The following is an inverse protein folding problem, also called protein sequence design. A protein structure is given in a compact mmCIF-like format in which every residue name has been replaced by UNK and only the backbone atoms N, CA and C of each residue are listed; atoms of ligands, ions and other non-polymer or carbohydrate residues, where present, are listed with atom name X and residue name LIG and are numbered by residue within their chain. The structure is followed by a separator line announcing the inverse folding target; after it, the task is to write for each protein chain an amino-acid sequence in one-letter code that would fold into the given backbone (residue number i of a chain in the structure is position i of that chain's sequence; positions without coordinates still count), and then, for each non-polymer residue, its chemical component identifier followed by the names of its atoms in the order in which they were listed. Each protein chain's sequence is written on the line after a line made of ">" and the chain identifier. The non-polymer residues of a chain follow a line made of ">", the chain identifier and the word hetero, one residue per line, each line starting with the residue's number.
data_IF_625820220429
#
_entry.id   IF_625820220429
#
_cell.length_a   1.000
_cell.length_b   1.000
_cell.length_c   1.000
_cell.angle_alpha   90.00
_cell.angle_beta   90.00
_cell.angle_gamma   90.00
#
_symmetry.space_group_name_H-M   'P 1'
#
loop_
_entity.id
_entity.type
_entity.pdbx_description
1 polymer ?
#
# COMPACT_ATOMS: atom_id res chain seq x y z
N UNK A 1 8.30 12.59 -12.46
CA UNK A 1 8.53 12.11 -10.84
C UNK A 1 10.10 12.74 -10.68
N UNK A 2 10.99 12.35 -11.50
CA UNK A 2 12.85 13.05 -11.44
C UNK A 2 13.06 14.13 -11.40
N UNK A 3 12.13 14.69 -12.10
CA UNK A 3 12.49 16.04 -12.66
C UNK A 3 11.75 17.11 -11.59
N UNK A 4 10.59 16.69 -11.11
CA UNK A 4 10.04 17.42 -9.80
C UNK A 4 10.81 17.78 -8.10
N UNK A 5 11.31 16.17 -8.57
CA UNK A 5 12.30 16.28 -7.09
C UNK A 5 13.50 16.76 -7.15
N UNK A 6 14.63 17.14 -8.85
CA UNK A 6 15.01 17.64 -9.11
C UNK A 6 14.94 19.54 -8.71
N UNK A 7 13.89 19.74 -8.99
CA UNK A 7 13.36 21.18 -8.72
C UNK A 7 13.55 21.37 -7.51
N UNK A 8 12.52 20.44 -6.80
CA UNK A 8 12.40 20.99 -5.09
C UNK A 8 13.70 21.10 -4.23
N UNK A 9 14.56 20.01 -4.61
CA UNK A 9 15.86 20.31 -4.28
C UNK A 9 16.76 21.34 -4.70
N UNK A 10 16.25 21.69 -5.49
CA UNK A 10 17.15 23.04 -6.18
C UNK A 10 16.59 24.08 -5.50
N UNK A 11 15.31 24.23 -4.99
CA UNK A 11 14.58 24.94 -4.55
C UNK A 11 15.00 25.45 -2.90
N UNK A 12 15.06 24.08 -2.43
CA UNK A 12 15.83 24.26 -1.01
C UNK A 12 17.03 24.68 -0.49
N UNK A 13 17.95 24.00 -1.95
CA UNK A 13 19.60 24.79 -1.73
C UNK A 13 19.65 26.13 -1.77
N UNK A 14 18.92 26.86 -2.89
CA UNK A 14 18.27 27.94 -3.55
C UNK A 14 18.43 28.93 -2.05
N UNK A 15 17.12 28.47 -1.47
CA UNK A 15 16.61 29.44 -0.40
C UNK A 15 18.02 29.43 0.80
N UNK A 16 18.73 28.42 1.21
CA UNK A 16 19.62 28.01 1.83
C UNK A 16 20.61 29.25 1.56
N UNK A 17 21.21 28.79 0.55
CA UNK A 17 22.07 29.79 -0.37
C UNK A 17 22.00 31.50 0.07
N UNK A 18 20.72 31.88 -0.45
CA UNK A 18 20.03 33.34 -0.66
C UNK A 18 20.04 33.42 0.90
N UNK A 19 19.66 32.79 1.70
CA UNK A 19 19.53 33.35 3.27
C UNK A 19 20.91 33.02 4.12
N UNK A 20 21.80 32.60 3.78
CA UNK A 20 23.19 32.81 4.15
C UNK A 20 24.08 34.12 3.49
N UNK A 21 23.62 34.27 2.50
CA UNK A 21 24.48 35.69 1.65
C UNK A 21 23.76 36.49 2.36
N UNK A 22 22.65 36.51 2.22
CA UNK A 22 21.78 38.10 3.79
C UNK A 22 22.56 38.05 4.53
N UNK A 23 22.72 36.74 5.64
CA UNK A 23 23.12 37.20 6.83
C UNK A 23 24.99 37.76 6.68
N UNK A 24 25.05 36.92 5.97
CA UNK A 24 27.01 37.45 5.97
C UNK A 24 27.20 38.11 5.66
N UNK A 25 26.44 38.73 4.42
CA UNK A 25 26.64 40.56 3.69
C UNK A 25 25.82 41.62 4.44
N UNK A 26 25.01 41.05 5.58
CA UNK A 26 24.20 42.20 6.48
C UNK A 26 25.75 43.02 7.10
N UNK A 27 26.85 42.40 7.34
CA UNK A 27 27.93 43.07 8.06
C UNK A 27 28.56 44.05 6.94
N UNK A 28 28.39 44.10 5.70
CA UNK A 28 29.03 44.60 4.93
C UNK A 28 28.12 46.32 4.80
N UNK A 29 27.41 46.16 5.11
CA UNK A 29 26.10 47.73 4.98
C UNK A 29 26.51 48.38 6.00
N UNK A 30 27.26 48.26 7.22
CA UNK A 30 27.55 48.87 8.68
C UNK A 30 29.18 49.01 8.24
N UNK A 31 29.63 48.59 7.34
CA UNK A 31 31.14 48.63 7.12
C UNK A 31 31.46 50.69 6.83
N UNK A 32 32.13 51.51 7.21
CA UNK A 32 32.19 52.59 7.12
C UNK A 32 33.12 53.00 5.53
N UNK A 33 32.02 53.70 4.77
CA UNK A 33 32.00 53.71 3.16
C UNK A 33 33.47 54.17 2.95
N UNK A 34 33.88 55.54 3.90
CA UNK A 34 35.10 56.41 4.23
C UNK A 34 36.68 55.57 4.07
N UNK A 35 36.80 54.00 4.49
CA UNK A 35 37.92 53.70 4.93
C UNK A 35 38.69 52.25 3.82
N UNK A 36 37.61 52.30 2.88
CA UNK A 36 37.63 51.42 1.73
C UNK A 36 37.35 49.87 2.31
N UNK A 37 37.30 49.04 2.06
CA UNK A 37 37.46 47.44 2.08
C UNK A 37 38.45 47.04 3.33
N UNK A 38 38.17 46.98 4.79
CA UNK A 38 38.68 46.32 5.77
C UNK A 38 38.46 45.13 6.38
N UNK A 39 39.30 43.90 5.82
CA UNK A 39 39.58 42.54 5.91
C UNK A 39 38.97 41.98 7.43
N UNK A 40 40.03 42.80 8.11
CA UNK A 40 40.18 42.61 9.44
C UNK A 40 38.75 43.28 10.17
N UNK A 41 37.80 43.92 9.89
CA UNK A 41 36.67 44.05 10.59
C UNK A 41 35.55 43.59 9.60
N UNK A 42 35.74 43.12 8.77
CA UNK A 42 34.98 42.11 8.25
C UNK A 42 34.46 40.97 8.87
N UNK A 43 36.20 40.49 8.85
CA UNK A 43 36.26 38.80 9.45
C UNK A 43 35.49 38.76 10.69
N UNK A 44 35.79 40.16 12.17
CA UNK A 44 35.01 40.45 13.10
C UNK A 44 33.45 40.54 13.26
N UNK A 45 32.90 41.12 11.89
CA UNK A 45 31.92 40.76 11.94
C UNK A 45 31.15 39.35 11.27
N UNK A 46 31.99 38.44 10.64
CA UNK A 46 31.60 37.41 10.19
C UNK A 46 31.19 36.53 11.05
N UNK A 47 32.21 36.70 12.27
CA UNK A 47 32.40 35.57 13.20
C UNK A 47 30.52 34.86 13.93
N UNK A 48 30.20 36.14 14.56
CA UNK A 48 28.52 35.92 14.80
C UNK A 48 27.82 35.28 13.74
N UNK A 49 27.95 35.73 12.79
CA UNK A 49 26.76 34.64 11.48
C UNK A 49 27.60 33.29 11.71
N UNK A 50 29.12 33.26 11.45
CA UNK A 50 29.61 31.70 11.32
C UNK A 50 29.08 30.66 12.45
N UNK A 51 28.72 31.16 14.07
CA UNK A 51 28.41 30.78 14.89
C UNK A 51 27.00 30.23 14.82
N UNK A 52 26.27 31.34 14.19
CA UNK A 52 24.59 31.12 13.92
C UNK A 52 24.58 29.75 12.39
N UNK A 53 25.21 29.63 11.97
CA UNK A 53 25.18 28.53 10.45
C UNK A 53 26.02 27.53 10.88
N UNK A 54 26.84 27.22 12.25
CA UNK A 54 27.47 26.10 12.80
C UNK A 54 26.25 25.69 13.27
N UNK A 55 26.17 26.65 14.08
CA UNK A 55 24.24 25.85 15.11
C UNK A 55 23.51 25.24 14.16
N UNK A 56 22.50 26.38 13.40
CA UNK A 56 22.14 25.74 12.57
C UNK A 56 22.29 24.46 11.86
N UNK A 57 23.20 24.07 11.18
CA UNK A 57 23.48 22.87 10.80
C UNK A 57 23.71 21.76 11.46
N UNK A 58 24.69 21.93 12.28
CA UNK A 58 24.43 21.23 13.37
C UNK A 58 23.68 20.69 13.94
N UNK A 59 22.14 21.07 14.00
CA UNK A 59 20.78 21.17 13.85
C UNK A 59 20.15 20.34 13.58
N UNK A 60 20.00 20.75 12.26
CA UNK A 60 19.24 20.46 11.02
C UNK A 60 20.29 19.21 10.40
N UNK A 61 21.31 18.91 10.62
CA UNK A 61 21.85 17.69 10.20
C UNK A 61 22.11 16.78 10.89
N UNK A 62 22.17 17.02 12.25
CA UNK A 62 22.81 15.89 13.35
C UNK A 62 22.35 15.90 14.44
N UNK A 63 21.65 17.11 14.91
CA UNK A 63 21.41 16.56 16.00
C UNK A 63 19.54 16.50 16.52
N UNK A 64 18.84 17.13 15.54
CA UNK A 64 17.82 16.86 15.47
C UNK A 64 17.65 15.67 14.81
N UNK A 65 17.97 15.11 13.45
CA UNK A 65 17.81 13.38 13.34
C UNK A 65 18.04 12.47 14.50
N UNK A 66 19.55 12.45 15.49
CA UNK A 66 19.98 11.58 16.32
C UNK A 66 19.22 11.41 16.99
N UNK A 67 18.54 12.11 17.52
CA UNK A 67 17.99 12.59 19.10
C UNK A 67 16.77 13.21 19.10
N UNK A 68 16.26 14.35 18.56
CA UNK A 68 15.13 14.53 18.61
C UNK A 68 13.96 13.36 17.65
N UNK A 69 14.29 12.86 17.00
CA UNK A 69 13.55 11.81 16.22
C UNK A 69 13.51 10.16 16.39
N UNK A 70 14.45 10.26 17.77
CA UNK A 70 14.67 9.25 18.37
C UNK A 70 14.00 8.95 19.85
N UNK A 71 13.54 10.44 20.15
CA UNK A 71 12.71 10.78 21.52
C UNK A 71 13.47 10.34 22.53
N UNK A 72 14.92 10.85 22.38
CA UNK A 72 15.90 10.88 23.21
C UNK A 72 15.81 12.39 23.51
N UNK A 73 15.38 13.30 23.82
CA UNK A 73 14.83 14.56 24.01
C UNK A 73 16.30 15.30 25.33
N UNK A 74 16.32 14.58 26.06
CA UNK A 74 17.06 15.07 27.23
C UNK A 74 19.10 15.35 26.77
N UNK A 75 19.12 14.29 25.53
CA UNK A 75 20.61 14.01 24.92
C UNK A 75 20.71 15.49 24.05
N UNK A 76 19.51 15.63 23.54
CA UNK A 76 19.07 16.70 22.44
C UNK A 76 19.16 18.22 23.11
N UNK A 77 18.68 18.29 24.19
CA UNK A 77 19.33 19.40 25.44
C UNK A 77 20.14 19.64 25.33
N UNK A 78 20.78 18.74 25.81
CA UNK A 78 22.33 18.71 26.82
C UNK A 78 23.44 18.88 25.66
N UNK A 79 23.28 18.35 24.56
CA UNK A 79 23.99 18.35 23.35
C UNK A 79 24.30 19.94 22.89
N UNK A 80 22.86 20.30 22.80
CA UNK A 80 22.61 21.93 22.45
C UNK A 80 22.97 22.75 22.98
N UNK A 81 22.86 22.65 24.71
CA UNK A 81 23.70 23.27 26.52
C UNK A 81 25.25 23.83 25.67
N UNK A 82 25.86 22.04 25.46
CA UNK A 82 26.78 22.39 25.57
C UNK A 82 28.01 22.85 24.26
N UNK A 83 27.35 22.98 23.25
CA UNK A 83 27.20 23.35 21.91
C UNK A 83 27.28 24.75 21.71
N UNK A 84 26.41 25.64 22.24
CA UNK A 84 26.24 26.73 22.48
C UNK A 84 26.64 27.71 23.32
N UNK A 85 27.15 26.92 24.91
CA UNK A 85 27.83 27.44 25.76
C UNK A 85 30.15 27.26 24.91
N UNK A 86 29.86 26.34 24.62
CA UNK A 86 31.41 26.15 23.71
C UNK A 86 31.24 27.59 22.70
N UNK A 87 30.70 27.50 21.64
CA UNK A 87 31.09 28.37 20.97
C UNK A 87 30.37 29.63 21.20
N UNK A 88 29.64 30.06 22.25
CA UNK A 88 29.15 31.85 22.82
C UNK A 88 31.30 31.90 23.36
N UNK A 89 31.82 31.27 24.60
CA UNK A 89 33.03 31.10 24.84
C UNK A 89 34.06 31.30 23.90
N UNK A 90 34.16 30.51 22.75
CA UNK A 90 35.33 30.93 21.87
C UNK A 90 34.99 32.11 21.31
N UNK A 91 33.61 32.46 20.88
CA UNK A 91 33.26 33.77 19.87
C UNK A 91 33.79 34.93 20.88
N UNK A 92 34.01 34.83 21.95
CA UNK A 92 34.15 36.06 23.23
C UNK A 92 35.63 35.85 23.34
N UNK A 93 36.02 35.11 23.24
CA UNK A 93 37.39 34.54 23.98
C UNK A 93 38.20 35.62 22.34
N UNK A 94 37.71 35.22 21.41
CA UNK A 94 38.31 35.13 19.92
C UNK A 94 38.26 37.26 19.51
N UNK A 95 37.08 37.52 20.33
CA UNK A 95 36.42 38.52 20.07
C UNK A 95 37.45 39.82 20.85
N UNK A 96 37.48 39.55 21.80
CA UNK A 96 38.63 39.82 22.81
C UNK A 96 40.12 40.07 22.11
N UNK A 97 40.30 39.38 21.92
CA UNK A 97 42.05 38.95 21.36
C UNK A 97 42.11 39.51 20.35
N UNK A 98 41.14 40.13 19.31
CA UNK A 98 40.97 40.95 18.14
C UNK A 98 40.53 42.34 18.37
N UNK A 99 39.98 42.99 19.36
CA UNK A 99 39.31 44.04 20.04
C UNK A 99 40.67 45.09 20.52
N UNK A 100 41.02 46.48 19.73
CA UNK A 100 41.32 46.98 20.61
C UNK A 100 40.45 48.28 21.68
N UNK A 101 40.88 48.63 22.92
CA UNK A 101 39.65 49.11 24.33
C UNK A 101 39.54 50.65 23.21
N UNK A 102 38.68 50.41 23.63
CA UNK A 102 38.10 52.10 23.29
C UNK A 102 38.57 53.09 24.02
N UNK A 103 38.61 54.02 23.49
CA UNK A 103 39.04 55.09 24.10
C UNK A 103 38.06 55.64 25.70
N UNK A 104 39.01 56.00 26.18
CA UNK A 104 38.47 56.40 27.82
C UNK A 104 36.91 57.30 27.83
N UNK A 105 36.81 57.83 27.11
CA UNK A 105 35.31 58.68 27.24
C UNK A 105 34.27 57.70 26.64
N UNK A 106 34.38 56.63 26.04
CA UNK A 106 33.37 55.88 25.24
C UNK A 106 33.22 54.54 26.43
N UNK A 107 34.38 54.22 27.36
CA UNK A 107 34.24 53.13 28.35
C UNK A 107 33.40 53.42 28.97
N UNK A 108 32.75 53.98 29.78
CA UNK A 108 31.61 54.71 30.39
C UNK A 108 30.27 53.95 30.71
N UNK A 109 29.91 54.03 28.67
CA UNK A 109 28.77 54.02 28.46
C UNK A 109 28.48 52.68 27.92
N UNK A 110 29.50 51.76 27.96
CA UNK A 110 29.61 50.32 27.25
C UNK A 110 28.63 49.41 28.40
N UNK A 111 28.02 48.39 28.07
CA UNK A 111 26.89 47.62 28.83
C UNK A 111 27.62 46.42 29.35
N UNK A 112 27.53 46.37 30.62
CA UNK A 112 28.27 45.08 30.92
C UNK A 112 28.60 43.43 30.42
N UNK A 113 29.82 43.23 30.02
CA UNK A 113 30.21 42.22 29.13
C UNK A 113 28.86 40.78 29.19
N UNK A 114 28.32 40.95 30.48
CA UNK A 114 27.43 39.82 30.34
C UNK A 114 26.16 39.84 29.40
N UNK A 115 25.88 40.86 29.27
CA UNK A 115 24.21 41.29 28.47
C UNK A 115 24.88 41.05 26.96
N UNK A 116 26.26 40.89 26.29
CA UNK A 116 26.72 40.32 25.54
C UNK A 116 26.41 39.01 25.03
N UNK A 117 26.72 38.12 25.91
CA UNK A 117 26.95 36.69 26.04
C UNK A 117 25.48 36.61 26.04
N UNK A 118 24.58 36.70 26.77
CA UNK A 118 23.06 36.90 27.49
C UNK A 118 22.44 37.25 25.35
N UNK A 119 22.93 37.85 24.83
CA UNK A 119 22.25 38.50 24.06
C UNK A 119 22.82 37.04 22.39
N UNK A 120 23.65 36.90 22.47
CA UNK A 120 24.16 36.00 21.80
C UNK A 120 24.21 34.54 21.83
N UNK A 121 23.95 34.10 23.03
CA UNK A 121 23.82 32.72 23.57
C UNK A 121 21.86 32.59 22.91
N UNK A 122 21.28 33.45 23.19
CA UNK A 122 19.80 33.90 23.41
C UNK A 122 19.49 33.49 21.70
N UNK A 123 20.37 34.59 20.87
CA UNK A 123 19.84 33.89 19.25
C UNK A 123 20.59 32.91 18.62
N UNK A 124 21.81 32.35 19.45
CA UNK A 124 21.97 31.21 19.09
C UNK A 124 20.75 30.02 19.87
N UNK A 125 20.29 29.98 20.85
CA UNK A 125 18.86 29.32 21.13
C UNK A 125 17.84 29.35 20.07
N UNK A 126 17.71 30.62 19.34
CA UNK A 126 16.68 30.82 18.29
C UNK A 126 16.87 30.31 17.37
N UNK A 127 18.24 30.48 16.52
CA UNK A 127 18.56 29.44 15.28
C UNK A 127 18.49 27.79 15.74
N UNK A 128 19.22 27.23 16.39
CA UNK A 128 18.85 26.40 17.00
C UNK A 128 17.46 25.67 16.85
N UNK A 129 16.44 26.87 17.33
CA UNK A 129 14.97 25.92 17.50
C UNK A 129 14.37 26.20 16.07
N UNK A 130 14.35 27.00 15.05
CA UNK A 130 14.47 27.45 14.12
C UNK A 130 15.06 26.39 12.84
N UNK A 131 16.29 26.17 12.85
CA UNK A 131 17.08 24.79 12.25
C UNK A 131 15.64 23.52 12.87
N UNK A 132 15.74 22.93 14.14
CA UNK A 132 14.77 22.10 14.68
C UNK A 132 13.27 22.29 14.07
N UNK A 133 13.12 23.08 13.78
CA UNK A 133 11.46 23.59 14.00
C UNK A 133 11.42 23.37 11.91
N UNK A 134 11.94 23.96 11.24
CA UNK A 134 12.44 23.73 9.84
C UNK A 134 12.49 21.86 9.74
N UNK A 135 13.71 21.53 9.96
CA UNK A 135 13.72 19.98 10.04
C UNK A 135 12.25 19.04 10.31
N UNK A 136 11.53 19.47 11.19
CA UNK A 136 10.65 18.93 11.86
C UNK A 136 9.40 18.71 10.83
N UNK A 137 8.86 20.19 10.82
CA UNK A 137 8.15 20.29 9.78
C UNK A 137 8.41 18.97 8.13
N UNK A 138 9.51 19.30 7.72
CA UNK A 138 10.04 18.34 6.57
C UNK A 138 9.92 17.24 6.81
N UNK A 139 10.18 16.58 7.95
CA UNK A 139 9.67 15.46 8.17
C UNK A 139 8.26 15.02 8.25
N UNK A 140 7.61 15.73 8.97
CA UNK A 140 5.96 15.96 9.13
C UNK A 140 5.18 15.71 7.62
N UNK A 141 5.61 16.70 6.67
CA UNK A 141 5.06 16.53 4.83
C UNK A 141 5.37 15.39 4.58
N UNK A 142 6.94 14.84 5.15
CA UNK A 142 7.06 13.57 4.04
C UNK A 142 6.37 12.11 4.65
N UNK A 143 6.00 12.50 6.02
CA UNK A 143 5.18 11.46 7.20
C UNK A 143 3.94 11.56 6.12
N UNK A 144 3.31 12.33 6.05
CA UNK A 144 2.15 12.65 5.49
C UNK A 144 1.90 12.29 4.06
N UNK A 145 3.07 12.76 3.04
CA UNK A 145 2.78 12.53 1.82
C UNK A 145 2.77 10.51 1.50
N UNK A 146 3.77 10.21 2.72
CA UNK A 146 3.65 8.83 2.80
C UNK A 146 2.43 8.09 3.01
N UNK A 147 1.54 8.43 4.17
CA UNK A 147 0.72 7.76 4.77
C UNK A 147 -0.56 8.25 3.48
N UNK A 148 -0.92 9.27 3.15
CA UNK A 148 -1.48 9.46 1.36
C UNK A 148 -1.46 8.50 0.66
N UNK A 149 0.06 8.00 0.17
CA UNK A 149 0.35 7.05 -0.89
C UNK A 149 -0.16 5.94 -0.87
N UNK A 150 0.58 5.66 0.77
CA UNK A 150 0.13 3.98 1.46
C UNK A 150 -1.76 3.98 1.06
N UNK A 151 -2.22 4.41 1.80
CA UNK A 151 -3.79 4.79 1.67
C UNK A 151 -4.80 4.93 0.45
N UNK A 152 -3.59 5.70 -0.85
CA UNK A 152 -4.43 5.32 -1.89
C UNK A 152 -3.65 3.96 -2.67
N UNK A 153 -2.04 3.40 -2.37
CA UNK A 153 -2.03 2.13 -2.77
C UNK A 153 -3.35 0.96 -2.33
N UNK A 154 -3.50 1.19 -0.54
CA UNK A 154 -4.65 0.50 -0.43
C UNK A 154 -6.12 0.48 -0.88
N UNK A 155 -6.33 1.57 -1.37
CA UNK A 155 -7.66 1.52 -2.48
C UNK A 155 -7.86 1.34 -3.54
N UNK A 156 -6.24 1.38 -3.95
CA UNK A 156 -6.05 0.95 -5.03
C UNK A 156 -6.37 -0.75 -4.97
N UNK A 157 -5.57 -1.47 -4.63
CA UNK A 157 -5.68 -2.79 -4.18
C UNK A 157 -7.28 -3.27 -3.98
N UNK A 158 -8.08 -2.95 -3.22
CA UNK A 158 -8.93 -2.95 -2.40
C UNK A 158 -10.17 -3.54 -4.15
N UNK A 159 -9.76 -1.99 -4.72
CA UNK A 159 -10.98 -1.86 -6.15
C UNK A 159 -10.05 -3.08 -7.05
N UNK A 160 -9.10 -3.15 -6.83
CA UNK A 160 -8.12 -4.53 -8.31
C UNK A 160 -9.21 -5.71 -7.39
N UNK A 161 -9.14 -5.99 -6.41
CA UNK A 161 -9.35 -7.17 -5.52
C UNK A 161 -10.83 -7.36 -5.83
N UNK A 162 -12.33 -6.14 -5.62
CA UNK A 162 -13.51 -6.31 -6.13
C UNK A 162 -13.64 -6.40 -7.08
N UNK A 163 -13.08 -5.72 -8.34
CA UNK A 163 -13.26 -6.21 -9.59
C UNK A 163 -12.65 -7.52 -10.21
N UNK A 164 -11.83 -8.06 -9.71
CA UNK A 164 -11.54 -9.46 -9.94
C UNK A 164 -12.44 -10.78 -9.32
N UNK A 165 -13.15 -10.29 -7.88
CA UNK A 165 -14.37 -10.85 -7.70
C UNK A 165 -15.62 -11.08 -8.72
N UNK A 166 -15.42 -10.01 -9.71
CA UNK A 166 -16.77 -10.08 -10.75
C UNK A 166 -16.20 -11.13 -11.92
N UNK A 167 -15.57 -11.55 -11.81
CA UNK A 167 -15.11 -12.13 -13.59
C UNK A 167 -16.08 -11.65 -14.41
N UNK A 168 -15.00 -10.31 -15.13
CA UNK A 168 -15.77 -9.21 -16.45
C UNK A 168 -16.18 -10.30 -17.64
N UNK A 169 -15.37 -11.49 -17.82
CA UNK A 169 -14.92 -12.22 -18.88
C UNK A 169 -16.82 -13.21 -18.54
N UNK A 170 -17.30 -13.86 -17.24
CA UNK A 170 -18.00 -14.23 -16.94
C UNK A 170 -19.33 -13.84 -17.24
N UNK A 171 -19.36 -12.30 -16.98
CA UNK A 171 -20.26 -11.44 -16.82
C UNK A 171 -20.47 -11.19 -18.51
N UNK A 172 -20.05 -10.75 -19.44
CA UNK A 172 -19.95 -10.46 -20.50
C UNK A 172 -20.63 -11.31 -21.50
N UNK A 173 -19.83 -12.73 -21.25
CA UNK A 173 -20.06 -14.00 -21.89
C UNK A 173 -21.84 -14.13 -21.83
N UNK A 174 -21.83 -14.08 -20.38
CA UNK A 174 -23.82 -14.73 -19.82
C UNK A 174 -24.48 -13.51 -20.71
N UNK A 175 -24.09 -11.98 -20.69
CA UNK A 175 -24.67 -11.05 -21.11
C UNK A 175 -25.38 -11.10 -22.69
N UNK A 176 -23.84 -11.08 -23.26
CA UNK A 176 -23.88 -11.98 -24.73
C UNK A 176 -24.97 -13.29 -25.31
N UNK A 177 -25.21 -13.96 -23.93
CA UNK A 177 -26.15 -15.14 -24.31
C UNK A 177 -27.03 -15.35 -23.85
N UNK A 178 -27.46 -14.22 -23.04
CA UNK A 178 -28.72 -13.56 -22.73
C UNK A 178 -29.62 -12.81 -23.91
N UNK A 179 -28.57 -11.92 -24.44
CA UNK A 179 -29.13 -11.21 -25.42
C UNK A 179 -28.97 -12.46 -26.95
N UNK A 180 -28.99 -13.07 -27.07
CA UNK A 180 -28.91 -14.27 -27.82
C UNK A 180 -30.04 -14.94 -27.67
N UNK A 181 -30.37 -15.34 -26.77
CA UNK A 181 -31.78 -16.01 -26.36
C UNK A 181 -33.24 -15.06 -26.77
N UNK A 182 -32.83 -13.67 -26.26
CA UNK A 182 -34.14 -12.95 -26.31
C UNK A 182 -34.66 -13.19 -28.31
N UNK A 183 -33.73 -13.33 -28.96
CA UNK A 183 -34.30 -13.40 -30.14
C UNK A 183 -35.24 -14.82 -30.44
N UNK A 184 -34.54 -15.96 -29.62
CA UNK A 184 -35.19 -17.30 -29.89
C UNK A 184 -36.25 -17.95 -28.75
N UNK A 185 -35.91 -17.23 -27.24
CA UNK A 185 -36.88 -17.69 -26.70
C UNK A 185 -36.67 -16.41 -24.99
N UNK A 186 -38.06 -15.79 -25.28
CA UNK A 186 -37.95 -14.70 -24.51
C UNK A 186 -38.06 -14.77 -23.20
N UNK A 187 -38.83 -15.96 -22.40
CA UNK A 187 -39.12 -16.25 -21.79
C UNK A 187 -38.34 -16.88 -20.44
N UNK A 188 -37.18 -18.04 -21.33
CA UNK A 188 -35.33 -18.57 -20.53
C UNK A 188 -34.94 -17.09 -21.10
N UNK A 189 -34.65 -16.21 -21.68
CA UNK A 189 -34.18 -14.86 -21.75
C UNK A 189 -34.17 -14.42 -20.00
N UNK A 190 -35.91 -14.02 -19.82
CA UNK A 190 -36.08 -13.59 -18.63
C UNK A 190 -35.90 -14.35 -17.21
N UNK A 191 -35.87 -15.87 -17.67
CA UNK A 191 -35.06 -16.60 -16.40
C UNK A 191 -33.66 -16.41 -16.18
N UNK A 192 -32.53 -15.98 -17.87
CA UNK A 192 -31.62 -16.31 -17.20
C UNK A 192 -31.23 -14.85 -16.95
N UNK A 193 -31.67 -13.59 -17.12
CA UNK A 193 -31.86 -12.56 -16.36
C UNK A 193 -31.74 -12.33 -14.83
N UNK A 194 -32.73 -13.19 -14.53
CA UNK A 194 -33.34 -13.01 -12.77
C UNK A 194 -32.29 -13.62 -12.32
N UNK A 195 -31.84 -14.94 -12.83
CA UNK A 195 -30.41 -15.81 -12.37
C UNK A 195 -29.28 -15.09 -12.29
N UNK A 196 -28.93 -14.72 -13.59
CA UNK A 196 -27.32 -13.70 -13.16
C UNK A 196 -27.61 -12.19 -11.79
N UNK A 197 -28.96 -11.87 -12.01
CA UNK A 197 -29.00 -10.86 -10.43
C UNK A 197 -28.92 -11.31 -9.34
N UNK A 198 -29.54 -13.11 -9.29
CA UNK A 198 -29.26 -13.52 -7.46
C UNK A 198 -28.01 -13.53 -8.03
N UNK A 199 -27.19 -14.16 -8.85
CA UNK A 199 -25.44 -13.95 -8.57
C UNK A 199 -24.55 -12.71 -8.38
N UNK A 200 -24.94 -11.93 -8.95
CA UNK A 200 -24.70 -10.58 -8.70
C UNK A 200 -24.40 -10.07 -7.70
N UNK A 201 -26.12 -10.34 -7.00
CA UNK A 201 -26.22 -9.91 -5.80
C UNK A 201 -25.52 -10.48 -4.64
N UNK A 202 -25.29 -11.60 -4.73
CA UNK A 202 -24.66 -12.96 -3.46
C UNK A 202 -23.18 -12.35 -3.93
N UNK A 203 -22.09 -11.81 -5.09
CA UNK A 203 -20.60 -11.30 -5.39
C UNK A 203 -20.47 -10.06 -4.68
N UNK A 204 -21.94 -9.17 -4.38
CA UNK A 204 -21.36 -7.52 -4.52
C UNK A 204 -21.76 -7.49 -2.88
N UNK A 205 -22.82 -8.41 -2.36
CA UNK A 205 -23.13 -8.40 -0.42
C UNK A 205 -22.80 -9.04 0.46
N UNK A 206 -23.30 -10.57 -0.33
CA UNK A 206 -22.44 -11.74 0.73
C UNK A 206 -21.19 -11.40 0.56
N UNK A 207 -20.17 -11.49 -0.10
CA UNK A 207 -19.01 -11.67 0.19
C UNK A 207 -18.18 -11.21 0.92
N UNK A 208 -18.48 -9.60 1.54
CA UNK A 208 -17.12 -9.14 2.09
C UNK A 208 -17.01 -9.75 3.33
N UNK A 209 -17.56 -11.08 3.42
CA UNK A 209 -16.78 -11.71 4.88
C UNK A 209 -15.77 -12.78 4.73
N UNK A 210 -14.71 -12.30 5.51
CA UNK A 210 -13.50 -13.69 5.02
C UNK A 210 -14.11 -14.95 4.96
N UNK A 211 -15.43 -15.39 5.52
CA UNK A 211 -15.72 -16.38 5.03
C UNK A 211 -17.60 -16.90 5.56
N UNK A 212 -17.98 -17.63 4.63
CA UNK A 212 -19.73 -17.20 4.71
C UNK A 212 -20.24 -18.82 5.19
N UNK A 213 -21.00 -19.00 5.28
CA UNK A 213 -21.75 -20.59 5.51
C UNK A 213 -21.93 -20.89 4.45
N UNK A 214 -21.53 -22.13 4.33
CA UNK A 214 -21.15 -23.39 3.34
C UNK A 214 -22.99 -23.38 2.91
N UNK A 215 -23.75 -23.36 3.24
CA UNK A 215 -25.29 -23.35 2.76
C UNK A 215 -25.21 -22.28 1.92
N UNK A 216 -24.35 -20.99 1.77
CA UNK A 216 -24.98 -19.70 1.37
C UNK A 216 -23.56 -19.62 -0.30
N UNK A 217 -22.85 -20.82 -0.44
CA UNK A 217 -22.08 -21.14 -1.09
C UNK A 217 -22.35 -22.23 -1.86
N UNK A 218 -23.48 -23.16 -1.09
CA UNK A 218 -24.21 -24.37 -2.24
C UNK A 218 -25.07 -23.40 -2.58
N UNK A 219 -26.06 -22.63 -2.61
CA UNK A 219 -26.93 -22.07 -2.92
C UNK A 219 -26.36 -21.48 -4.00
N UNK A 220 -25.20 -20.47 -4.17
CA UNK A 220 -24.33 -19.73 -4.78
C UNK A 220 -23.91 -21.03 -6.05
N UNK A 221 -23.50 -21.57 -5.66
CA UNK A 221 -23.33 -22.72 -6.59
C UNK A 221 -24.57 -23.49 -7.67
N UNK A 222 -25.57 -23.47 -7.07
CA UNK A 222 -27.01 -24.07 -7.52
C UNK A 222 -27.33 -22.99 -8.46
N UNK A 223 -27.65 -21.72 -8.43
CA UNK A 223 -27.75 -21.10 -9.01
C UNK A 223 -26.53 -20.89 -10.11
N UNK A 224 -25.47 -20.65 -10.34
CA UNK A 224 -24.53 -20.66 -11.26
C UNK A 224 -24.42 -21.84 -12.35
N UNK A 225 -25.16 -23.00 -11.60
CA UNK A 225 -25.14 -24.44 -12.68
C UNK A 225 -26.55 -24.01 -13.10
N UNK A 226 -27.41 -23.66 -12.83
CA UNK A 226 -29.10 -23.26 -13.68
C UNK A 226 -28.96 -22.39 -14.58
N UNK A 227 -27.96 -21.15 -13.99
CA UNK A 227 -27.60 -20.50 -15.15
C UNK A 227 -26.94 -21.24 -16.60
N UNK A 228 -25.83 -21.60 -16.27
CA UNK A 228 -25.19 -22.45 -17.39
C UNK A 228 -25.43 -23.90 -17.79
N UNK A 229 -26.72 -24.38 -17.54
CA UNK A 229 -27.29 -25.38 -18.30
C UNK A 229 -28.19 -24.08 -19.21
N UNK A 230 -28.99 -23.13 -19.12
CA UNK A 230 -29.57 -22.81 -19.62
C UNK A 230 -29.03 -22.76 -21.33
N UNK A 231 -27.76 -22.35 -21.51
CA UNK A 231 -26.70 -21.90 -22.60
C UNK A 231 -26.60 -23.67 -23.17
N UNK A 232 -26.51 -25.08 -22.31
CA UNK A 232 -25.86 -26.11 -22.85
C UNK A 232 -26.78 -27.15 -24.05
N UNK A 233 -25.79 -27.10 -25.21
CA UNK A 233 -26.27 -28.29 -25.91
C UNK A 233 -27.46 -29.48 -25.19
N UNK A 234 -27.90 -30.22 -26.11
CA UNK A 234 -28.93 -31.24 -25.35
C UNK A 234 -27.97 -32.41 -24.49
N UNK A 235 -27.13 -32.47 -25.25
CA UNK A 235 -25.69 -34.49 -24.83
C UNK A 235 -24.82 -33.53 -24.03
N UNK A 236 -25.09 -32.37 -23.45
CA UNK A 236 -23.93 -32.33 -22.18
C UNK A 236 -24.83 -32.83 -20.99
N UNK A 237 -24.90 -34.04 -20.14
CA UNK A 237 -25.87 -34.10 -18.62
C UNK A 237 -24.76 -33.08 -17.51
N UNK A 238 -25.40 -32.48 -17.15
CA UNK A 238 -24.82 -31.76 -15.97
C UNK A 238 -26.00 -32.72 -14.72
N UNK A 239 -24.95 -33.13 -13.59
CA UNK A 239 -25.58 -33.79 -12.19
C UNK A 239 -24.53 -33.26 -11.50
N UNK A 240 -25.62 -32.69 -10.21
CA UNK A 240 -25.04 -31.85 -9.17
C UNK A 240 -25.82 -32.24 -7.64
N UNK A 241 -25.00 -32.79 -7.00
CA UNK A 241 -25.22 -32.93 -5.26
C UNK A 241 -24.40 -32.23 -4.40
N UNK A 242 -25.34 -31.32 -4.05
CA UNK A 242 -25.25 -30.37 -2.91
C UNK A 242 -25.77 -30.51 -1.62
N UNK A 243 -24.82 -30.67 -0.33
CA UNK A 243 -25.27 -31.14 0.86
C UNK A 243 -24.39 -30.61 1.87
N UNK A 244 -25.18 -30.28 2.89
CA UNK A 244 -24.35 -29.66 4.41
C UNK A 244 -24.78 -30.33 5.05
N UNK A 245 -24.28 -31.83 5.61
CA UNK A 245 -24.68 -32.79 7.14
C UNK A 245 -24.43 -31.47 8.73
N UNK A 246 -24.12 -30.40 8.13
CA UNK A 246 -23.92 -29.31 9.50
C UNK A 246 -24.78 -28.60 10.21
N UNK A 247 -25.97 -28.40 9.84
CA UNK A 247 -27.00 -27.66 10.26
C UNK A 247 -26.54 -26.22 10.34
N UNK A 248 -26.57 -25.67 9.47
CA UNK A 248 -25.78 -24.17 8.99
C UNK A 248 -24.27 -23.50 10.20
N UNK A 249 -23.69 -24.93 10.32
CA UNK A 249 -22.63 -24.55 11.30
C UNK A 249 -20.87 -24.24 10.76
N UNK A 250 -21.04 -24.78 9.41
CA UNK A 250 -19.85 -24.48 8.73
C UNK A 250 -19.81 -23.36 7.69
N UNK A 251 -18.34 -22.54 7.73
CA UNK A 251 -17.86 -21.91 7.67
C UNK A 251 -16.84 -22.32 6.25
N UNK A 252 -17.02 -20.92 4.99
CA UNK A 252 -16.21 -21.40 4.23
C UNK A 252 -15.67 -20.30 3.45
N UNK A 253 -14.24 -19.95 2.94
CA UNK A 253 -14.41 -19.12 1.75
C UNK A 253 -14.91 -18.79 1.19
N UNK A 254 -15.52 -17.57 0.81
CA UNK A 254 -16.73 -17.64 -0.05
C UNK A 254 -15.71 -17.89 -1.74
N UNK A 255 -16.33 -18.44 -2.85
CA UNK A 255 -16.06 -18.23 -4.29
C UNK A 255 -15.08 -19.32 -4.56
N UNK A 256 -14.89 -20.29 -3.18
CA UNK A 256 -13.37 -21.05 -3.21
C UNK A 256 -13.72 -22.06 -5.08
N UNK A 257 -15.10 -22.73 -4.57
CA UNK A 257 -15.10 -23.61 -5.95
C UNK A 257 -15.28 -23.36 -7.17
N UNK A 258 -16.12 -21.75 -7.27
CA UNK A 258 -16.21 -21.66 -8.39
C UNK A 258 -15.44 -21.82 -9.49
N UNK A 259 -14.28 -21.53 -8.99
CA UNK A 259 -13.27 -21.73 -10.23
C UNK A 259 -13.18 -22.85 -10.65
N UNK A 260 -13.14 -23.95 -10.37
CA UNK A 260 -12.81 -25.32 -10.42
C UNK A 260 -14.44 -25.74 -11.48
N UNK A 261 -15.55 -25.32 -10.99
CA UNK A 261 -16.58 -25.38 -11.44
C UNK A 261 -16.61 -25.11 -12.69
N UNK A 262 -16.39 -23.56 -13.19
CA UNK A 262 -15.98 -22.96 -14.25
C UNK A 262 -14.96 -23.48 -15.26
N UNK A 263 -14.19 -23.87 -14.57
CA UNK A 263 -13.21 -24.82 -15.46
C UNK A 263 -13.64 -26.04 -15.85
N UNK A 264 -14.91 -26.98 -15.17
CA UNK A 264 -15.60 -28.05 -15.63
C UNK A 264 -15.92 -27.20 -16.98
N UNK A 265 -16.66 -26.74 -16.95
CA UNK A 265 -18.01 -25.96 -17.44
C UNK A 265 -16.60 -25.90 -19.05
N UNK A 266 -15.64 -25.03 -19.05
CA UNK A 266 -15.15 -24.83 -19.95
C UNK A 266 -14.29 -25.60 -20.69
N UNK A 267 -13.65 -26.82 -19.87
CA UNK A 267 -12.89 -27.43 -20.50
C UNK A 267 -13.52 -28.90 -20.41
N UNK A 268 -14.92 -29.57 -19.95
CA UNK A 268 -15.40 -30.75 -19.87
C UNK A 268 -16.67 -30.34 -21.49
N UNK A 269 -16.79 -29.69 -21.96
CA UNK A 269 -18.26 -29.83 -23.13
C UNK A 269 -17.05 -29.31 -24.06
N UNK A 270 -17.82 -30.80 -25.14
CA UNK A 270 -17.52 -30.60 -26.60
C UNK A 270 -18.78 -30.25 -27.23
N UNK A 271 -18.88 -29.55 -28.93
CA UNK A 271 -20.10 -29.36 -29.37
C UNK A 271 -20.51 -30.71 -30.16
N UNK A 272 -19.23 -31.40 -30.24
CA UNK A 272 -19.44 -32.29 -31.52
C UNK A 272 -19.60 -33.94 -30.86
N UNK A 273 -19.21 -34.05 -29.48
CA UNK A 273 -18.93 -35.41 -28.51
C UNK A 273 -20.29 -34.96 -27.37
N UNK A 274 -20.96 -36.07 -26.95
CA UNK A 274 -21.70 -36.34 -25.37
C UNK A 274 -20.56 -35.73 -24.55
N UNK A 275 -20.77 -35.61 -23.33
CA UNK A 275 -20.41 -34.57 -22.82
C UNK A 275 -21.28 -34.69 -21.10
N UNK A 276 -20.16 -34.76 -20.07
CA UNK A 276 -20.86 -34.70 -18.91
C UNK A 276 -20.41 -33.88 -17.65
N UNK A 277 -20.79 -33.65 -16.60
CA UNK A 277 -20.28 -32.67 -15.80
C UNK A 277 -21.06 -33.20 -14.52
N UNK A 278 -20.13 -33.51 -13.46
CA UNK A 278 -20.72 -34.05 -11.99
C UNK A 278 -19.97 -33.12 -11.56
N UNK A 279 -20.63 -32.68 -10.27
CA UNK A 279 -20.59 -31.43 -9.31
C UNK A 279 -21.25 -32.29 -8.42
N UNK A 280 -20.21 -33.00 -6.68
CA UNK A 280 -20.70 -33.00 -5.53
C UNK A 280 -19.87 -32.17 -4.42
N UNK A 281 -20.64 -31.39 -3.45
CA UNK A 281 -20.23 -30.70 -2.34
C UNK A 281 -20.58 -31.47 -1.33
N UNK A 282 -19.83 -31.93 -0.28
CA UNK A 282 -20.66 -32.46 0.88
C UNK A 282 -19.80 -31.92 2.13
N UNK A 283 -20.56 -31.48 2.89
CA UNK A 283 -20.16 -30.70 4.20
C UNK A 283 -20.35 -31.58 5.21
N UNK A 284 -19.30 -32.15 6.11
CA UNK A 284 -19.31 -33.50 6.79
C UNK A 284 -19.47 -32.63 8.62
N UNK A 285 -20.32 -33.54 9.44
CA UNK A 285 -20.60 -33.19 10.73
C UNK A 285 -18.62 -32.74 11.56
N UNK A 286 -17.63 -33.45 11.10
CA UNK A 286 -16.19 -32.86 11.70
C UNK A 286 -15.95 -31.65 11.59
N UNK A 287 -16.08 -30.65 10.48
CA UNK A 287 -16.18 -29.76 9.80
C UNK A 287 -14.93 -29.64 8.76
N UNK A 288 -14.89 -31.56 8.12
CA UNK A 288 -14.62 -31.82 6.74
C UNK A 288 -15.39 -31.02 5.29
N UNK A 289 -14.95 -30.32 4.71
CA UNK A 289 -15.86 -29.82 3.56
C UNK A 289 -14.71 -30.67 2.17
N UNK A 290 -15.73 -31.22 1.18
CA UNK A 290 -14.96 -32.34 0.32
C UNK A 290 -16.07 -31.66 -1.23
N UNK A 291 -15.55 -31.38 -1.90
CA UNK A 291 -16.00 -31.00 -3.45
C UNK A 291 -15.09 -31.72 -4.58
N UNK A 292 -16.15 -32.40 -5.01
CA UNK A 292 -15.60 -33.10 -6.33
C UNK A 292 -16.07 -32.96 -7.49
N UNK A 293 -15.11 -32.87 -8.75
CA UNK A 293 -15.69 -32.40 -9.63
C UNK A 293 -15.43 -33.31 -10.66
N UNK A 294 -16.27 -34.17 -11.62
CA UNK A 294 -15.47 -35.08 -12.46
C UNK A 294 -16.69 -34.35 -13.75
N UNK A 295 -15.56 -34.47 -15.20
CA UNK A 295 -16.10 -33.55 -16.25
C UNK A 295 -15.30 -34.59 -17.48
N UNK A 296 -16.19 -34.90 -18.73
CA UNK A 296 -15.67 -35.27 -19.94
C UNK A 296 -13.99 -34.45 -20.30
N UNK A 297 -12.85 -35.33 -20.79
CA UNK A 297 -12.07 -34.83 -21.11
C UNK A 297 -11.95 -34.71 -22.77
N UNK A 298 -12.14 -33.37 -23.01
CA UNK A 298 -11.57 -33.29 -24.71
C UNK A 298 -10.37 -32.45 -24.81
N UNK A 299 -9.08 -33.50 -25.61
CA UNK A 299 -8.13 -33.01 -25.71
C UNK A 299 -8.11 -31.69 -26.76
N UNK A 300 -7.50 -31.08 -26.69
CA UNK A 300 -7.48 -30.02 -27.48
C UNK A 300 -6.35 -30.06 -28.77
N UNK A 301 -6.74 -30.10 -30.22
CA UNK A 301 -5.56 -29.94 -30.84
C UNK A 301 -4.87 -28.91 -30.96
N UNK A 302 -3.36 -29.17 -30.75
CA UNK A 302 -2.71 -28.39 -30.05
C UNK A 302 -2.68 -26.57 -30.62
N UNK A 303 -3.59 -25.99 -30.98
CA UNK A 303 -3.41 -24.29 -31.65
C UNK A 303 -4.40 -23.51 -30.40
N UNK A 304 -5.21 -23.74 -29.28
CA UNK A 304 -5.64 -23.56 -28.35
C UNK A 304 -5.01 -23.15 -27.29
N UNK A 305 -4.14 -21.99 -27.49
CA UNK A 305 -2.97 -21.76 -25.93
C UNK A 305 -4.39 -21.02 -25.17
N UNK A 306 -5.09 -20.30 -25.27
CA UNK A 306 -5.89 -19.32 -25.00
C UNK A 306 -6.39 -19.54 -23.21
N UNK A 307 -5.48 -19.63 -22.34
CA UNK A 307 -5.93 -19.65 -21.09
C UNK A 307 -5.66 -20.48 -19.99
N UNK A 308 -5.78 -21.74 -20.49
CA UNK A 308 -4.93 -23.04 -19.45
C UNK A 308 -4.22 -22.59 -18.67
N UNK A 309 -4.11 -22.44 -17.38
CA UNK A 309 -3.41 -22.82 -15.83
C UNK A 309 -3.95 -21.43 -14.95
N UNK A 310 -4.10 -20.24 -15.55
CA UNK A 310 -4.22 -19.13 -14.70
C UNK A 310 -5.60 -19.13 -13.32
N UNK A 311 -6.45 -19.77 -14.02
CA UNK A 311 -7.63 -19.52 -12.81
C UNK A 311 -7.29 -20.51 -11.31
N UNK A 312 -6.39 -21.98 -12.08
CA UNK A 312 -6.15 -23.03 -11.33
C UNK A 312 -4.85 -22.76 -10.27
N UNK A 313 -4.33 -22.08 -10.73
CA UNK A 313 -3.03 -21.20 -10.10
C UNK A 313 -3.62 -19.83 -8.77
N UNK A 314 -4.47 -19.63 -9.61
CA UNK A 314 -5.05 -18.98 -8.02
C UNK A 314 -5.79 -19.38 -7.42
N UNK A 315 -6.40 -20.88 -7.61
CA UNK A 315 -7.00 -21.35 -6.84
C UNK A 315 -6.30 -21.99 -5.62
N UNK A 316 -4.79 -22.76 -5.97
CA UNK A 316 -3.82 -22.65 -5.20
C UNK A 316 -3.06 -21.86 -4.46
N UNK A 317 -3.10 -20.89 -5.15
CA UNK A 317 -2.67 -19.22 -4.13
C UNK A 317 -3.50 -19.38 -2.84
N UNK A 318 -4.81 -18.98 -3.57
CA UNK A 318 -5.68 -18.75 -2.61
C UNK A 318 -6.01 -19.91 -1.03
N UNK A 319 -5.97 -20.86 -1.68
CA UNK A 319 -5.85 -21.82 -0.69
C UNK A 319 -4.46 -22.32 0.36
N UNK A 320 -3.62 -21.80 -0.18
CA UNK A 320 -2.33 -21.74 0.78
C UNK A 320 -2.28 -20.34 1.60
N UNK A 321 -3.08 -19.65 1.38
CA UNK A 321 -3.18 -18.10 1.66
C UNK A 321 -4.27 -18.13 3.01
N UNK A 322 -5.47 -19.20 2.78
CA UNK A 322 -6.61 -19.27 3.98
C UNK A 322 -6.54 -20.29 4.27
N UNK A 323 -6.64 -21.38 3.85
CA UNK A 323 -6.18 -22.76 4.86
C UNK A 323 -4.51 -23.62 4.67
N UNK A 324 -3.64 -22.66 5.38
CA UNK A 324 -2.18 -23.26 5.09
C UNK A 324 -2.20 -24.52 6.08
N UNK A 325 -1.74 -25.58 5.25
CA UNK A 325 -1.97 -27.27 5.75
C UNK A 325 -3.38 -27.47 6.20
N UNK A 326 -4.26 -27.36 5.95
CA UNK A 326 -5.70 -27.49 5.99
C UNK A 326 -6.73 -27.64 4.94
N UNK A 327 -5.67 -28.08 3.77
CA UNK A 327 -6.32 -28.64 2.60
C UNK A 327 -5.69 -29.39 1.73
N UNK A 328 -6.34 -30.79 0.81
CA UNK A 328 -5.82 -31.78 0.42
C UNK A 328 -6.39 -31.40 -1.04
N UNK A 329 -5.78 -31.44 -2.61
CA UNK A 329 -6.05 -30.76 -3.48
C UNK A 329 -5.26 -31.97 -4.72
N UNK A 330 -6.70 -32.94 -5.19
CA UNK A 330 -5.85 -34.19 -5.66
C UNK A 330 -7.11 -33.42 -7.10
N UNK A 331 -6.20 -33.47 -8.39
CA UNK A 331 -6.22 -33.70 -9.86
C UNK A 331 -5.40 -34.28 -10.32
N UNK A 332 -6.30 -34.53 -11.49
CA UNK A 332 -5.87 -35.89 -12.52
C UNK A 332 -6.91 -36.20 -13.87
N UNK A 333 -6.15 -37.00 -14.85
CA UNK A 333 -6.70 -37.10 -15.96
C UNK A 333 -7.17 -39.25 -15.22
N UNK A 334 -8.34 -39.57 -15.78
CA UNK A 334 -8.52 -40.97 -15.78
C UNK A 334 -7.58 -41.62 -16.69
N UNK A 335 -6.69 -42.81 -16.53
CA UNK A 335 -6.20 -43.96 -17.21
C UNK A 335 -6.93 -43.66 -18.40
N UNK A 336 -8.12 -44.21 -18.90
CA UNK A 336 -8.45 -44.01 -20.17
C UNK A 336 -8.11 -42.64 -20.64
N UNK A 337 -7.95 -41.26 -20.68
CA UNK A 337 -7.65 -40.10 -20.81
C UNK A 337 -9.23 -39.69 -21.00
N UNK A 338 -10.26 -40.03 -20.46
CA UNK A 338 -11.41 -39.48 -20.75
C UNK A 338 -12.23 -38.41 -20.42
N UNK A 339 -12.00 -38.69 -18.73
CA UNK A 339 -12.08 -37.69 -17.20
C UNK A 339 -11.32 -36.88 -17.20
N UNK A 340 -11.54 -36.50 -16.11
CA UNK A 340 -10.66 -35.04 -15.83
C UNK A 340 -11.49 -35.18 -14.20
N UNK A 341 -10.57 -35.37 -13.14
CA UNK A 341 -11.51 -35.55 -11.91
C UNK A 341 -10.66 -34.26 -11.03
N UNK A 342 -11.24 -33.77 -10.11
CA UNK A 342 -10.60 -32.46 -9.58
C UNK A 342 -11.53 -32.66 -7.96
N UNK A 343 -10.70 -33.23 -6.81
CA UNK A 343 -11.49 -33.57 -5.92
C UNK A 343 -10.53 -32.65 -4.75
N UNK A 344 -11.44 -31.40 -4.30
CA UNK A 344 -10.64 -30.47 -3.42
C UNK A 344 -11.71 -30.92 -1.56
N UNK A 345 -10.49 -31.05 -0.52
CA UNK A 345 -10.83 -31.42 0.77
C UNK A 345 -10.64 -30.05 1.37
N UNK A 346 -11.10 -30.13 2.19
CA UNK A 346 -11.14 -28.71 3.31
C UNK A 346 -11.17 -28.64 4.57
N UNK A 347 -10.32 -28.57 5.93
CA UNK A 347 -10.56 -28.43 7.06
C UNK A 347 -11.19 -27.58 7.84
N UNK A 348 -12.26 -27.00 7.87
CA UNK A 348 -12.76 -25.88 8.65
C UNK A 348 -13.01 -26.05 10.03
N UNK A 349 -12.53 -26.57 10.76
CA UNK A 349 -12.69 -26.56 12.24
C UNK A 349 -11.19 -25.98 13.06
N UNK A 350 -10.78 -25.62 12.08
CA UNK A 350 -8.90 -25.45 12.57
C UNK A 350 -8.76 -23.66 12.49
N UNK A 351 -9.94 -23.17 12.15
CA UNK A 351 -9.71 -21.54 12.21
C UNK A 351 -10.36 -20.96 13.31
#
# INVERSE_FOLDING_TARGET
>A
MKQLFSQRRFLEMSIHIVSWLLVFGFPLVFMDRGSGFNLAQFLRHSCVPLCYFIIFYVNYLCLVPRYMFTDEMRKYILSNAVLILCLSVLLHVFLESISTPPPPEFARHIPPRWIFYARDMGMMIFVAGLGAAIRTSLRWRQAEERLIEAERQKTEAELKNLKNQLNPHFLLNTLNNIYALIAFNSDKAQEAVQELSKLLRHVLYDNQQTFVPLEKELDFIRNYVDLMRIRLPQQVEVSVNLEADSGGALQIAPLIFISLIENAFKHGISPTADSFISISIFGHTDGTVRCEILNSNHPKSGQDKSGSGVGLEQVSKRLELIYPGHYEWIKGISENGQVYSSILTIQTKSL
#
